data_IF_986743802590
#
_entry.id   IF_986743802590
#
_cell.length_a   1.000
_cell.length_b   1.000
_cell.length_c   1.000
_cell.angle_alpha   90.00
_cell.angle_beta   90.00
_cell.angle_gamma   90.00
#
_symmetry.space_group_name_H-M   'P 1'
#
loop_
_entity.id
_entity.type
_entity.pdbx_description
1 polymer ?
#
# COMPACT_ATOMS: atom_id res chain seq x y z
N UNK A 1 -26.04 -7.51 3.44
CA UNK A 1 -25.54 -5.88 3.20
C UNK A 1 -24.49 -4.98 4.47
N UNK A 2 -23.57 -4.32 4.02
CA UNK A 2 -23.22 -3.37 5.06
C UNK A 2 -23.26 -2.07 5.11
N UNK A 3 -23.22 -1.36 5.97
CA UNK A 3 -23.78 0.14 5.52
C UNK A 3 -22.76 0.53 6.59
N UNK A 4 -22.54 2.09 6.36
CA UNK A 4 -22.06 3.20 6.59
C UNK A 4 -22.99 5.01 6.69
N UNK A 5 -22.78 6.04 7.14
CA UNK A 5 -23.08 7.06 7.12
C UNK A 5 -23.51 7.70 5.92
N UNK A 6 -22.25 6.76 4.17
CA UNK A 6 -22.01 7.65 3.44
C UNK A 6 -22.19 6.38 2.50
N UNK A 7 -22.22 5.55 2.69
CA UNK A 7 -22.32 4.08 1.81
C UNK A 7 -22.17 2.96 1.71
N UNK A 8 -23.03 2.16 0.79
CA UNK A 8 -23.84 1.20 1.12
C UNK A 8 -23.09 -0.26 0.27
N UNK A 9 -22.90 -1.40 1.03
CA UNK A 9 -21.80 -2.46 0.09
C UNK A 9 -23.32 -3.61 -0.17
N UNK A 10 -23.35 -4.37 -1.02
CA UNK A 10 -24.27 -5.38 -1.37
C UNK A 10 -23.49 -6.42 -1.93
N UNK A 11 -23.81 -7.72 -1.27
CA UNK A 11 -22.93 -8.69 -1.32
C UNK A 11 -23.66 -9.88 -1.26
N UNK A 12 -23.97 -10.36 -2.48
CA UNK A 12 -23.97 -11.83 -3.04
C UNK A 12 -23.21 -12.87 -2.65
N UNK A 13 -23.88 -13.77 -1.73
CA UNK A 13 -22.60 -15.01 -1.15
C UNK A 13 -22.81 -16.41 -1.62
N UNK A 14 -24.20 -16.54 -2.51
CA UNK A 14 -23.77 -17.55 -3.12
C UNK A 14 -24.63 -17.68 -4.64
N UNK A 15 -24.17 -19.07 -5.32
CA UNK A 15 -23.07 -19.54 -4.59
C UNK A 15 -21.55 -19.63 -5.07
N UNK A 16 -21.67 -18.77 -5.29
CA UNK A 16 -19.87 -17.45 -5.89
C UNK A 16 -20.14 -15.78 -5.18
N UNK A 17 -19.09 -15.55 -4.21
CA UNK A 17 -19.04 -14.28 -3.67
C UNK A 17 -19.29 -13.37 -5.13
N UNK A 18 -19.79 -12.02 -4.88
CA UNK A 18 -20.12 -11.21 -5.85
C UNK A 18 -20.47 -9.77 -5.79
N UNK A 19 -19.87 -8.89 -5.24
CA UNK A 19 -20.56 -7.38 -4.95
C UNK A 19 -21.37 -6.89 -6.38
N UNK A 20 -22.71 -6.97 -5.56
CA UNK A 20 -23.43 -6.40 -6.94
C UNK A 20 -23.66 -5.02 -6.23
N UNK A 21 -23.96 -4.47 -5.35
CA UNK A 21 -23.62 -2.90 -5.38
C UNK A 21 -21.92 -2.32 -4.47
N UNK A 22 -22.09 -1.05 -4.62
CA UNK A 22 -21.04 -0.20 -3.71
C UNK A 22 -21.24 1.45 -4.29
N UNK A 23 -21.84 2.00 -2.97
CA UNK A 23 -22.21 3.17 -3.72
C UNK A 23 -23.17 3.67 -2.42
N UNK A 24 -24.07 5.00 -3.42
CA UNK A 24 -24.46 6.08 -2.00
C UNK A 24 -25.54 4.94 -1.28
N UNK A 25 -25.80 5.39 -0.20
CA UNK A 25 -26.64 4.75 0.78
C UNK A 25 -27.77 4.65 0.23
N UNK A 26 -28.44 2.79 0.76
CA UNK A 26 -30.14 2.71 0.33
C UNK A 26 -30.81 2.89 1.17
N UNK A 27 -31.25 3.94 1.68
CA UNK A 27 -32.62 4.02 2.78
C UNK A 27 -33.75 3.18 2.93
N UNK A 28 -34.13 2.49 1.95
CA UNK A 28 -35.24 1.32 2.16
C UNK A 28 -34.83 0.11 1.09
N UNK A 29 -33.21 -0.02 0.84
CA UNK A 29 -33.28 -1.66 1.01
C UNK A 29 -33.47 -3.02 1.40
N UNK A 30 -34.28 -3.62 1.14
CA UNK A 30 -34.59 -4.76 2.10
C UNK A 30 -33.79 -5.92 1.07
N UNK A 31 -33.70 -6.99 1.50
CA UNK A 31 -33.39 -8.47 0.96
C UNK A 31 -34.14 -8.90 0.19
N UNK A 32 -35.37 -8.44 -0.21
CA UNK A 32 -36.26 -9.10 -1.51
C UNK A 32 -35.89 -8.30 -2.71
N UNK A 33 -35.36 -7.16 -2.48
CA UNK A 33 -34.74 -5.81 -3.34
C UNK A 33 -33.18 -6.08 -4.14
N UNK A 34 -32.64 -7.30 -3.36
CA UNK A 34 -31.54 -7.79 -4.09
C UNK A 34 -31.41 -8.01 -5.31
N UNK A 35 -32.80 -8.83 -6.01
CA UNK A 35 -32.43 -8.96 -7.51
C UNK A 35 -32.69 -8.11 -8.33
N UNK A 36 -33.32 -6.43 -7.64
CA UNK A 36 -33.21 -5.61 -8.50
C UNK A 36 -31.84 -5.41 -9.06
N UNK A 37 -30.98 -5.35 -8.14
CA UNK A 37 -29.26 -5.09 -8.48
C UNK A 37 -28.52 -6.13 -9.17
N UNK A 38 -28.92 -7.37 -9.66
CA UNK A 38 -28.82 -8.16 -10.67
C UNK A 38 -29.16 -7.42 -12.07
N UNK A 39 -28.22 -7.34 -12.73
CA UNK A 39 -28.05 -7.27 -14.73
C UNK A 39 -28.72 -7.88 -14.99
N UNK A 40 -30.20 -8.06 -15.70
CA UNK A 40 -30.54 -8.35 -16.69
C UNK A 40 -29.76 -8.95 -18.00
N UNK A 41 -30.09 -10.07 -18.01
CA UNK A 41 -29.98 -10.84 -19.66
C UNK A 41 -30.08 -10.74 -20.68
N UNK A 42 -30.19 -10.21 -21.72
CA UNK A 42 -31.23 -9.94 -23.02
C UNK A 42 -30.89 -11.57 -23.43
N UNK A 43 -32.39 -11.44 -24.13
CA UNK A 43 -32.52 -12.31 -25.16
C UNK A 43 -31.72 -12.45 -26.07
N UNK A 44 -31.04 -13.39 -26.58
CA UNK A 44 -30.67 -13.67 -28.07
C UNK A 44 -29.06 -13.06 -27.89
N UNK A 45 -28.61 -12.86 -26.88
CA UNK A 45 -27.18 -12.42 -25.87
C UNK A 45 -26.11 -13.62 -27.02
N UNK A 46 -25.37 -13.94 -27.80
CA UNK A 46 -24.41 -14.86 -28.16
C UNK A 46 -22.75 -15.00 -26.77
N UNK A 47 -22.88 -13.73 -26.79
CA UNK A 47 -21.95 -13.81 -25.40
C UNK A 47 -22.84 -14.64 -23.55
N UNK A 48 -21.69 -14.83 -23.07
CA UNK A 48 -22.36 -14.72 -21.63
C UNK A 48 -21.78 -13.49 -20.63
N UNK A 49 -22.43 -13.40 -19.68
CA UNK A 49 -22.13 -12.37 -19.16
C UNK A 49 -21.72 -12.93 -17.59
N UNK A 50 -20.48 -13.12 -17.74
CA UNK A 50 -19.33 -14.17 -16.52
C UNK A 50 -19.91 -12.94 -15.58
N UNK A 51 -19.93 -13.41 -14.07
CA UNK A 51 -19.81 -12.68 -12.87
C UNK A 51 -18.43 -11.83 -13.02
N UNK A 52 -18.63 -10.73 -12.41
CA UNK A 52 -17.15 -10.45 -11.93
C UNK A 52 -17.38 -10.84 -10.10
N UNK A 53 -17.02 -11.92 -9.47
CA UNK A 53 -16.79 -12.21 -7.98
C UNK A 53 -15.52 -11.61 -7.44
N UNK A 54 -15.43 -11.84 -6.48
CA UNK A 54 -14.50 -11.11 -5.63
C UNK A 54 -13.44 -11.24 -5.99
N UNK A 55 -13.06 -12.29 -6.54
CA UNK A 55 -11.71 -12.92 -6.83
C UNK A 55 -11.38 -13.03 -8.33
N UNK A 56 -12.45 -12.60 -9.24
CA UNK A 56 -12.56 -12.36 -10.99
C UNK A 56 -11.84 -13.72 -11.02
N UNK A 57 -12.50 -15.03 -11.06
CA UNK A 57 -11.70 -16.23 -11.84
C UNK A 57 -12.31 -16.07 -13.30
N UNK A 58 -10.83 -16.89 -13.91
CA UNK A 58 -11.40 -17.09 -15.30
C UNK A 58 -12.33 -18.44 -15.54
N UNK A 59 -12.66 -19.14 -14.55
CA UNK A 59 -12.80 -20.19 -14.14
C UNK A 59 -14.70 -19.98 -14.53
N UNK A 60 -15.28 -19.17 -14.08
CA UNK A 60 -16.61 -17.97 -14.62
C UNK A 60 -16.30 -17.82 -15.23
N UNK A 61 -15.36 -18.04 -16.76
CA UNK A 61 -15.75 -17.17 -18.10
C UNK A 61 -15.48 -15.70 -17.96
N UNK A 62 -14.48 -15.20 -17.12
CA UNK A 62 -14.38 -14.11 -17.00
C UNK A 62 -13.07 -13.13 -18.57
N UNK A 63 -13.84 -13.10 -19.47
CA UNK A 63 -13.16 -12.43 -20.30
C UNK A 63 -12.11 -10.80 -20.02
N UNK A 64 -11.40 -10.89 -18.89
CA UNK A 64 -10.30 -9.41 -18.24
C UNK A 64 -9.34 -10.30 -17.36
N UNK A 65 -8.88 -9.41 -16.94
CA UNK A 65 -7.77 -9.89 -15.95
C UNK A 65 -8.63 -10.33 -14.36
N UNK A 66 -8.35 -11.55 -14.29
CA UNK A 66 -7.85 -12.75 -12.98
C UNK A 66 -7.58 -11.73 -11.52
N UNK A 67 -8.36 -11.90 -10.98
CA UNK A 67 -7.65 -11.82 -9.69
C UNK A 67 -6.87 -13.02 -9.21
N UNK A 68 -7.06 -13.69 -9.40
CA UNK A 68 -6.01 -14.96 -9.40
C UNK A 68 -5.38 -15.64 -10.44
N UNK A 69 -4.46 -15.59 -10.40
CA UNK A 69 -3.36 -16.48 -11.62
C UNK A 69 -2.19 -17.65 -10.92
N UNK A 70 -1.91 -18.74 -11.27
CA UNK A 70 -1.31 -19.40 -10.50
C UNK A 70 -1.29 -20.78 -11.00
N UNK A 71 -0.49 -22.01 -10.91
CA UNK A 71 -0.62 -23.12 -11.49
C UNK A 71 0.06 -24.07 -10.46
N UNK A 72 -0.41 -25.26 -10.92
CA UNK A 72 1.07 -26.77 -10.66
C UNK A 72 1.60 -27.43 -11.54
N UNK A 73 2.60 -27.05 -12.17
CA UNK A 73 3.23 -27.35 -13.23
C UNK A 73 2.98 -26.89 -14.56
N UNK A 74 1.63 -26.36 -14.49
CA UNK A 74 1.12 -25.78 -15.63
C UNK A 74 -0.66 -26.43 -15.50
N UNK A 75 -0.59 -27.22 -14.83
CA UNK A 75 -2.01 -27.53 -14.36
C UNK A 75 -2.84 -26.66 -13.08
N UNK A 76 -4.02 -26.52 -13.02
CA UNK A 76 -4.82 -25.88 -12.02
C UNK A 76 -4.71 -24.84 -12.51
N UNK A 77 -5.00 -23.77 -12.98
CA UNK A 77 -4.74 -22.88 -13.59
C UNK A 77 -6.03 -21.66 -13.61
N UNK A 78 -7.51 -22.23 -13.75
CA UNK A 78 -8.08 -22.25 -13.69
C UNK A 78 -9.18 -22.10 -12.45
N UNK A 79 -8.75 -21.69 -11.64
CA UNK A 79 -9.64 -22.25 -9.67
C UNK A 79 -11.28 -21.57 -10.42
N UNK A 80 -12.40 -22.34 -9.87
CA UNK A 80 -13.62 -22.30 -9.50
C UNK A 80 -14.17 -22.40 -7.98
N UNK A 81 -14.06 -21.02 -7.55
CA UNK A 81 -14.55 -21.03 -6.30
C UNK A 81 -16.13 -20.84 -5.96
N UNK A 82 -16.41 -22.20 -4.65
CA UNK A 82 -18.38 -22.33 -4.40
C UNK A 82 -17.82 -21.77 -3.10
N UNK A 83 -18.59 -20.70 -2.61
CA UNK A 83 -18.57 -20.29 -1.25
C UNK A 83 -19.62 -21.91 -0.13
N UNK A 84 -18.50 -22.01 0.48
CA UNK A 84 -18.93 -23.33 1.57
C UNK A 84 -19.36 -22.63 2.90
N UNK A 85 -18.68 -21.62 3.67
CA UNK A 85 -19.40 -20.87 4.70
C UNK A 85 -19.25 -19.38 4.83
N UNK A 86 -20.19 -19.03 5.10
CA UNK A 86 -20.61 -17.34 5.54
C UNK A 86 -20.65 -16.39 7.05
N UNK A 87 -19.96 -15.75 7.46
CA UNK A 87 -20.06 -15.95 9.25
C UNK A 87 -20.63 -13.68 8.73
N UNK A 88 -21.02 -13.38 8.71
CA UNK A 88 -21.54 -11.91 8.97
C UNK A 88 -21.95 -11.67 10.57
N UNK A 89 -21.17 -10.59 11.16
CA UNK A 89 -20.70 -10.30 12.32
C UNK A 89 -21.32 -8.36 12.30
N UNK A 90 -22.17 -7.73 12.57
CA UNK A 90 -22.16 -6.50 12.37
C UNK A 90 -21.83 -5.65 11.00
N UNK A 91 -20.78 -5.14 10.71
CA UNK A 91 -20.24 -4.20 9.64
C UNK A 91 -19.35 -5.04 9.22
N UNK A 92 -18.84 -6.36 9.33
CA UNK A 92 -18.08 -7.36 9.27
C UNK A 92 -18.18 -8.49 8.27
N UNK A 93 -18.22 -9.15 7.23
CA UNK A 93 -17.92 -10.41 6.55
C UNK A 93 -17.03 -10.85 6.34
N UNK A 94 -16.70 -12.08 6.95
CA UNK A 94 -15.88 -13.55 6.01
C UNK A 94 -16.48 -14.28 5.36
N UNK A 95 -15.91 -14.85 4.04
CA UNK A 95 -16.53 -15.73 3.53
C UNK A 95 -15.39 -17.23 3.26
N UNK A 96 -15.88 -17.87 3.54
CA UNK A 96 -14.70 -18.64 2.99
C UNK A 96 -15.83 -19.88 2.02
N UNK A 97 -14.62 -20.19 1.12
CA UNK A 97 -15.10 -20.63 -0.77
C UNK A 97 -13.64 -21.42 -0.97
N UNK A 98 -14.28 -22.51 -1.82
CA UNK A 98 -13.11 -23.79 -2.06
C UNK A 98 -13.31 -23.75 -3.47
N UNK A 99 -12.56 -24.51 -4.04
CA UNK A 99 -12.01 -25.54 -5.69
C UNK A 99 -11.73 -26.56 -5.26
N UNK A 100 -12.36 -28.05 -4.78
CA UNK A 100 -11.95 -28.93 -4.54
C UNK A 100 -10.94 -29.64 -5.57
N UNK A 101 -11.44 -29.37 -7.27
CA UNK A 101 -10.76 -29.94 -8.23
C UNK A 101 -9.19 -29.10 -8.01
N UNK A 102 -9.08 -27.74 -7.77
CA UNK A 102 -7.83 -26.83 -7.99
C UNK A 102 -6.80 -27.27 -6.34
N UNK A 103 -7.47 -27.71 -5.86
CA UNK A 103 -7.43 -28.13 -4.29
C UNK A 103 -7.05 -26.70 -3.59
N UNK A 104 -7.57 -26.03 -3.88
CA UNK A 104 -7.53 -24.41 -3.23
C UNK A 104 -8.57 -24.22 -2.39
N UNK A 105 -8.06 -23.16 -1.41
CA UNK A 105 -9.43 -22.50 -0.38
C UNK A 105 -8.76 -21.28 -0.28
N UNK A 106 -10.18 -20.26 -0.74
CA UNK A 106 -10.15 -18.75 -0.12
C UNK A 106 -10.97 -18.14 0.89
N UNK A 107 -10.07 -17.45 1.52
CA UNK A 107 -10.79 -16.76 2.74
C UNK A 107 -11.10 -15.22 1.91
N UNK A 108 -12.13 -14.74 2.02
CA UNK A 108 -11.94 -13.59 2.00
C UNK A 108 -12.92 -12.51 3.10
N UNK A 109 -12.52 -11.18 3.74
CA UNK A 109 -12.85 -10.74 4.57
C UNK A 109 -12.72 -9.13 4.21
N UNK A 110 -14.22 -8.99 4.63
CA UNK A 110 -14.84 -7.68 4.12
C UNK A 110 -15.29 -7.03 5.25
N UNK A 111 -14.86 -5.45 5.72
CA UNK A 111 -15.58 -4.75 6.55
C UNK A 111 -15.64 -3.25 6.05
N UNK A 112 -16.88 -2.80 6.40
CA UNK A 112 -17.43 -1.02 6.24
C UNK A 112 -17.17 -0.48 7.31
N UNK A 113 -16.27 0.22 7.80
CA UNK A 113 -16.21 1.32 8.62
C UNK A 113 -16.95 2.26 8.87
N UNK A 114 -17.26 2.49 9.84
CA UNK A 114 -18.23 3.99 10.73
C UNK A 114 -17.88 5.07 9.63
N UNK A 115 -16.71 5.25 9.41
CA UNK A 115 -16.09 6.49 8.50
C UNK A 115 -16.38 6.27 7.21
N UNK A 116 -16.81 5.19 6.26
CA UNK A 116 -17.35 4.67 4.94
C UNK A 116 -15.91 4.16 4.34
N UNK A 117 -15.01 3.98 4.99
CA UNK A 117 -13.94 3.23 4.37
C UNK A 117 -14.58 1.20 4.67
N UNK A 118 -14.10 1.08 3.37
CA UNK A 118 -14.41 -0.50 3.14
C UNK A 118 -12.85 -1.14 3.02
N UNK A 119 -12.36 -2.19 4.19
CA UNK A 119 -11.34 -2.91 4.04
C UNK A 119 -11.58 -3.72 3.04
N UNK A 120 -11.10 -4.50 2.40
CA UNK A 120 -10.86 -5.95 2.11
C UNK A 120 -9.50 -6.49 1.74
N UNK A 121 -9.43 -7.93 2.50
CA UNK A 121 -8.62 -8.70 1.73
C UNK A 121 -8.44 -10.70 1.16
N UNK A 122 -7.76 -10.76 0.49
CA UNK A 122 -7.81 -12.23 0.63
C UNK A 122 -6.54 -13.46 0.75
N UNK A 123 -7.21 -14.25 1.22
CA UNK A 123 -6.38 -15.37 1.63
C UNK A 123 -6.65 -16.77 0.87
N UNK A 124 -5.22 -17.42 0.25
CA UNK A 124 -5.45 -18.40 -0.75
C UNK A 124 -5.07 -19.52 -0.24
N UNK A 125 -5.23 -20.92 0.31
CA UNK A 125 -4.88 -21.38 0.89
C UNK A 125 -4.68 -22.83 -0.18
N UNK A 126 -3.32 -23.70 0.14
CA UNK A 126 -3.22 -24.92 -1.06
C UNK A 126 -3.38 -26.24 -0.21
N UNK A 127 -4.28 -26.96 -0.71
CA UNK A 127 -4.92 -27.98 0.25
C UNK A 127 -4.53 -29.01 -0.35
N UNK A 128 -3.32 -29.17 -1.47
CA UNK A 128 -2.77 -30.60 -1.69
C UNK A 128 -1.00 -30.61 -1.26
N UNK A 129 -0.23 -31.73 -1.18
CA UNK A 129 1.06 -31.57 -1.47
C UNK A 129 1.46 -30.92 -2.04
N UNK A 130 1.04 -31.49 -3.19
CA UNK A 130 1.87 -30.87 -4.13
C UNK A 130 1.90 -29.12 -4.39
N UNK A 131 3.13 -28.37 -4.41
CA UNK A 131 3.31 -26.63 -4.50
C UNK A 131 2.38 -26.28 -5.30
N UNK A 132 1.40 -25.37 -4.92
CA UNK A 132 0.97 -24.08 -6.28
C UNK A 132 1.57 -22.67 -6.22
N UNK A 133 2.12 -22.68 -7.21
CA UNK A 133 2.76 -21.32 -7.85
C UNK A 133 1.62 -20.41 -7.85
N UNK A 134 1.54 -18.94 -7.54
CA UNK A 134 1.04 -17.99 -7.27
C UNK A 134 1.85 -16.91 -7.88
N UNK A 135 1.35 -16.71 -9.30
CA UNK A 135 1.48 -15.58 -10.59
C UNK A 135 0.85 -14.40 -9.89
N UNK A 136 -0.02 -14.22 -9.29
CA UNK A 136 -1.29 -13.11 -8.94
C UNK A 136 -1.89 -13.48 -8.14
N UNK A 137 -2.21 -12.47 -6.85
CA UNK A 137 -3.32 -12.41 -6.36
C UNK A 137 -3.57 -10.85 -5.77
N UNK A 138 -5.23 -10.64 -5.78
CA UNK A 138 -5.25 -9.53 -6.27
C UNK A 138 -7.02 -9.21 -5.92
N UNK A 139 -7.12 -8.21 -5.02
CA UNK A 139 -8.73 -7.62 -4.37
C UNK A 139 -8.99 -7.04 -5.61
N UNK A 140 -10.39 -7.27 -6.13
CA UNK A 140 -11.12 -6.75 -7.33
C UNK A 140 -12.52 -6.49 -6.54
N UNK A 141 -12.66 -5.01 -7.04
CA UNK A 141 -13.82 -3.84 -6.66
C UNK A 141 -14.96 -3.84 -7.90
N UNK A 142 -16.21 -3.93 -7.95
CA UNK A 142 -16.88 -3.44 -9.07
C UNK A 142 -17.17 -2.13 -8.90
N UNK A 143 -16.68 -1.00 -9.87
CA UNK A 143 -17.02 0.18 -9.78
C UNK A 143 -18.83 0.72 -10.40
N UNK A 144 -19.56 1.48 -10.55
CA UNK A 144 -20.81 2.10 -11.74
C UNK A 144 -19.90 2.63 -12.87
N UNK A 145 -20.75 1.79 -13.61
CA UNK A 145 -20.86 2.21 -14.73
C UNK A 145 -20.49 3.76 -15.45
N UNK A 146 -20.98 4.82 -14.79
CA UNK A 146 -20.39 5.94 -14.94
C UNK A 146 -19.41 6.88 -14.40
N UNK A 147 -18.99 5.40 -13.49
CA UNK A 147 -17.29 5.47 -13.23
C UNK A 147 -16.55 5.88 -14.36
N UNK A 148 -16.34 6.72 -15.11
CA UNK A 148 -15.84 7.16 -16.43
C UNK A 148 -14.51 7.74 -16.65
N UNK A 149 -13.62 8.62 -15.45
CA UNK A 149 -12.80 8.95 -15.38
C UNK A 149 -11.85 8.54 -14.46
N UNK A 150 -10.63 7.96 -14.68
CA UNK A 150 -9.49 7.44 -13.97
C UNK A 150 -8.56 8.47 -13.52
N UNK A 151 -8.26 8.53 -11.98
CA UNK A 151 -7.03 9.53 -11.47
C UNK A 151 -6.31 8.59 -10.95
N UNK A 152 -4.94 9.01 -11.38
CA UNK A 152 -3.63 8.25 -10.74
C UNK A 152 -2.82 9.66 -10.43
N UNK A 153 -1.58 8.98 -9.50
CA UNK A 153 -0.59 10.12 -9.10
C UNK A 153 0.71 9.59 -9.66
N UNK A 154 1.43 10.40 -10.08
CA UNK A 154 3.11 10.21 -10.54
C UNK A 154 3.62 11.02 -10.29
N UNK A 155 5.30 10.74 -10.61
CA UNK A 155 5.90 11.87 -10.25
C UNK A 155 7.55 11.26 -10.37
N UNK A 156 8.63 11.76 -9.61
CA UNK A 156 9.87 11.78 -9.18
C UNK A 156 10.10 12.73 -8.45
N UNK A 157 11.38 12.45 -7.37
CA UNK A 157 11.95 13.31 -6.79
C UNK A 157 12.20 14.50 -6.83
N UNK A 158 11.41 15.58 -5.65
CA UNK A 158 10.95 16.87 -5.98
C UNK A 158 9.90 17.30 -6.60
N UNK A 159 9.40 16.12 -7.50
CA UNK A 159 7.90 16.48 -8.49
C UNK A 159 7.35 15.29 -8.57
N UNK A 160 6.93 15.23 -6.83
CA UNK A 160 5.92 13.82 -6.59
C UNK A 160 4.44 14.56 -6.84
N UNK A 161 3.84 13.33 -6.46
CA UNK A 161 2.25 13.35 -6.83
C UNK A 161 1.66 14.16 -7.44
N UNK A 162 2.18 14.15 -8.70
CA UNK A 162 1.76 15.04 -10.11
C UNK A 162 0.10 14.33 -10.76
N UNK A 163 -0.71 14.68 -10.64
CA UNK A 163 -2.34 13.76 -10.50
C UNK A 163 -2.43 13.45 -12.27
N UNK A 164 -2.60 12.53 -12.53
CA UNK A 164 -2.96 12.27 -14.12
C UNK A 164 -4.66 11.94 -14.05
N UNK A 165 -5.45 12.40 -14.91
CA UNK A 165 -6.63 12.21 -15.10
C UNK A 165 -6.66 11.72 -16.68
N UNK A 166 -7.62 10.56 -16.79
CA UNK A 166 -7.81 10.73 -18.66
C UNK A 166 -9.26 9.82 -18.66
N UNK A 167 -9.86 9.97 -19.87
CA UNK A 167 -11.42 9.28 -19.30
C UNK A 167 -11.05 7.55 -20.04
N UNK A 168 -11.68 6.68 -19.61
CA UNK A 168 -11.49 5.17 -19.60
C UNK A 168 -12.68 4.76 -20.24
N UNK A 169 -12.93 4.66 -21.52
CA UNK A 169 -14.00 4.32 -21.98
C UNK A 169 -14.04 2.91 -21.91
N UNK A 170 -13.02 2.48 -22.63
CA UNK A 170 -12.48 0.81 -22.85
C UNK A 170 -11.44 0.38 -22.75
N UNK A 171 -10.99 -0.98 -22.32
CA UNK A 171 -9.82 -1.50 -22.46
C UNK A 171 -9.57 -1.44 -20.82
N UNK A 172 -7.97 -1.47 -20.18
CA UNK A 172 -7.67 -0.79 -18.98
C UNK A 172 -6.44 0.40 -18.72
N UNK A 173 -6.66 0.93 -17.82
CA UNK A 173 -5.54 1.62 -17.27
C UNK A 173 -4.58 0.80 -16.20
N UNK A 174 -3.42 0.90 -15.96
CA UNK A 174 -2.75 0.01 -15.52
C UNK A 174 -1.44 0.99 -14.70
N UNK A 175 -1.61 0.86 -13.55
CA UNK A 175 -0.44 1.61 -12.79
C UNK A 175 0.59 0.14 -12.36
N UNK A 176 1.83 0.09 -12.62
CA UNK A 176 2.50 -0.77 -11.56
C UNK A 176 4.07 -0.36 -11.52
N UNK A 177 4.31 -0.47 -10.43
CA UNK A 177 5.89 -0.15 -9.58
C UNK A 177 6.44 -1.28 -9.41
N UNK A 178 7.59 -1.45 -9.54
CA UNK A 178 8.96 -2.63 -9.18
C UNK A 178 9.96 -1.82 -9.19
N UNK A 179 10.04 -0.72 -7.95
CA UNK A 179 11.19 -0.29 -7.34
C UNK A 179 11.91 -1.03 -6.11
N UNK A 180 10.95 -1.61 -5.83
CA UNK A 180 11.10 -2.88 -4.69
C UNK A 180 10.51 -2.02 -3.20
N UNK A 181 10.18 -0.95 -3.33
CA UNK A 181 9.25 0.16 -2.00
C UNK A 181 8.37 0.49 -2.78
N UNK A 182 7.72 1.60 -2.11
CA UNK A 182 6.73 2.62 -2.51
C UNK A 182 7.47 4.06 -3.15
N UNK A 183 6.84 4.32 -4.37
CA UNK A 183 7.99 4.89 -5.08
C UNK A 183 7.14 6.44 -5.38
N UNK A 184 8.22 7.33 -5.62
CA UNK A 184 7.66 8.70 -6.20
C UNK A 184 6.96 8.70 -7.52
N UNK A 185 7.25 7.64 -8.16
CA UNK A 185 6.66 7.28 -9.43
C UNK A 185 5.27 7.01 -9.90
N UNK A 186 5.11 6.04 -8.80
CA UNK A 186 3.79 4.91 -8.61
C UNK A 186 3.51 4.88 -6.95
N UNK A 187 2.35 5.66 -6.80
CA UNK A 187 1.70 5.95 -5.60
C UNK A 187 0.29 4.61 -5.62
N UNK A 188 0.47 4.07 -4.57
CA UNK A 188 -0.53 2.72 -4.57
C UNK A 188 -1.57 3.19 -4.47
N UNK A 189 -2.49 4.40 -4.97
CA UNK A 189 -3.48 4.09 -5.15
C UNK A 189 -4.31 5.03 -6.49
N UNK A 190 -5.70 4.22 -6.43
CA UNK A 190 -6.28 4.60 -7.79
C UNK A 190 -7.67 4.84 -7.79
N UNK A 191 -8.29 6.14 -8.16
CA UNK A 191 -9.76 7.03 -8.00
C UNK A 191 -10.41 6.82 -9.59
N UNK A 192 -11.25 6.53 -9.35
CA UNK A 192 -12.35 6.62 -10.34
C UNK A 192 -13.49 7.34 -10.28
N UNK A 193 -14.54 8.13 -11.33
CA UNK A 193 -15.33 9.07 -10.65
C UNK A 193 -16.42 9.35 -12.06
N UNK A 194 -17.02 9.85 -12.13
CA UNK A 194 -18.39 10.83 -12.64
C UNK A 194 -17.26 11.41 -13.45
N UNK A 195 -17.29 11.47 -14.46
CA UNK A 195 -17.55 12.89 -15.38
C UNK A 195 -16.96 13.96 -14.85
N UNK A 196 -15.69 14.70 -15.06
CA UNK A 196 -15.79 15.91 -14.34
C UNK A 196 -15.64 15.95 -12.94
N UNK A 197 -15.56 14.79 -12.24
CA UNK A 197 -15.22 15.08 -11.50
C UNK A 197 -14.32 15.85 -10.43
N UNK A 198 -14.81 16.55 -8.98
CA UNK A 198 -14.06 17.74 -8.81
C UNK A 198 -13.64 17.25 -7.27
N UNK A 199 -12.68 18.53 -6.74
CA UNK A 199 -12.43 18.42 -5.18
C UNK A 199 -14.03 18.33 -4.23
N UNK A 200 -14.94 19.19 -4.65
CA UNK A 200 -16.12 19.40 -4.51
C UNK A 200 -17.36 18.69 -4.80
N UNK A 201 -17.62 17.95 -5.77
CA UNK A 201 -18.62 17.47 -7.13
C UNK A 201 -17.88 16.65 -7.46
N UNK A 202 -19.10 15.43 -7.98
CA UNK A 202 -19.07 14.28 -8.29
C UNK A 202 -18.91 12.99 -7.54
N UNK A 203 -19.53 11.79 -8.02
CA UNK A 203 -19.06 10.47 -7.63
C UNK A 203 -17.63 9.64 -7.75
N UNK A 204 -16.77 10.03 -6.85
CA UNK A 204 -15.86 8.95 -6.56
C UNK A 204 -15.72 7.78 -5.91
N UNK A 205 -14.90 6.76 -6.20
CA UNK A 205 -14.52 5.49 -5.87
C UNK A 205 -12.80 5.13 -5.84
N UNK A 206 -12.37 5.15 -4.18
CA UNK A 206 -10.98 5.10 -4.16
C UNK A 206 -10.32 3.94 -3.98
N UNK A 207 -9.42 3.32 -4.29
CA UNK A 207 -9.07 3.06 -3.50
C UNK A 207 -7.42 2.81 -2.92
N UNK A 208 -6.71 2.37 -2.01
CA UNK A 208 -5.37 2.49 -1.64
C UNK A 208 -5.10 1.05 -1.28
N UNK A 209 -3.93 0.61 -1.71
CA UNK A 209 -3.45 -0.68 -1.31
C UNK A 209 -2.57 -0.80 -0.27
N UNK A 210 -2.60 -1.14 1.04
CA UNK A 210 -1.41 -1.31 2.08
C UNK A 210 -0.30 -2.23 1.87
N UNK A 211 0.31 -1.98 1.15
CA UNK A 211 1.38 -2.55 0.42
C UNK A 211 2.71 -1.69 0.18
N UNK A 212 4.00 -1.55 0.83
CA UNK A 212 4.98 -0.44 0.80
C UNK A 212 6.24 -1.17 -0.61
N UNK A 213 5.63 -2.61 -1.13
CA UNK A 213 7.09 -3.01 -2.18
C UNK A 213 6.07 -3.20 -3.59
N UNK A 214 6.67 -3.55 -4.46
CA UNK A 214 5.69 -3.96 -5.56
C UNK A 214 4.69 -4.24 -5.75
N UNK A 215 4.13 -2.90 -6.29
CA UNK A 215 2.67 -3.54 -6.71
C UNK A 215 1.98 -3.36 -8.20
N UNK A 216 0.88 -3.35 -8.35
CA UNK A 216 0.00 -3.09 -9.50
C UNK A 216 -1.69 -2.78 -8.89
N UNK A 217 -2.36 -1.94 -9.89
CA UNK A 217 -3.58 -1.15 -9.71
C UNK A 217 -3.63 -1.00 -10.93
N UNK A 218 -5.20 -1.60 -11.10
CA UNK A 218 -5.88 -1.70 -12.59
C UNK A 218 -6.81 -1.28 -12.87
N UNK A 219 -7.46 -0.10 -13.58
CA UNK A 219 -8.98 0.01 -13.84
C UNK A 219 -9.57 -0.65 -14.94
N UNK A 220 -10.43 -1.11 -15.21
CA UNK A 220 -11.02 -1.87 -16.59
C UNK A 220 -12.32 -1.85 -16.69
N UNK A 221 -12.20 -1.90 -17.92
CA UNK A 221 -13.96 -1.88 -18.58
C UNK A 221 -14.43 -2.84 -19.89
N UNK A 222 -15.04 -3.71 -19.01
CA UNK A 222 -15.52 -5.00 -19.83
C UNK A 222 -16.02 -4.50 -21.06
N UNK A 223 -16.09 -5.45 -22.03
CA UNK A 223 -16.61 -5.09 -23.30
C UNK A 223 -18.58 -4.90 -23.14
N UNK A 224 -18.91 -5.27 -22.33
CA UNK A 224 -20.64 -5.21 -21.70
C UNK A 224 -20.41 -4.31 -20.81
N UNK A 225 -20.16 -3.30 -20.38
CA UNK A 225 -19.76 -1.99 -20.09
C UNK A 225 -19.55 -1.68 -18.23
N UNK A 226 -19.73 -2.85 -17.67
CA UNK A 226 -19.07 -3.05 -16.35
C UNK A 226 -17.75 -2.87 -16.05
N UNK A 227 -17.61 -2.18 -15.14
CA UNK A 227 -16.33 -1.50 -14.60
C UNK A 227 -15.85 -2.08 -13.35
N UNK A 228 -14.26 -2.30 -13.23
CA UNK A 228 -13.68 -2.73 -11.69
C UNK A 228 -12.19 -2.33 -11.62
N UNK A 229 -11.89 -2.18 -10.29
CA UNK A 229 -10.99 -1.46 -9.80
C UNK A 229 -10.43 -3.07 -9.42
N UNK A 230 -8.85 -3.21 -9.70
CA UNK A 230 -8.04 -4.51 -9.05
C UNK A 230 -6.52 -3.99 -8.47
N UNK A 231 -6.40 -4.37 -7.32
CA UNK A 231 -4.86 -4.00 -6.82
C UNK A 231 -4.21 -5.52 -6.14
N UNK A 232 -2.91 -5.27 -6.11
CA UNK A 232 -2.06 -6.55 -5.62
C UNK A 232 -0.76 -6.30 -5.46
N UNK A 233 -0.15 -6.94 -4.95
CA UNK A 233 1.12 -6.64 -4.62
C UNK A 233 1.86 -7.56 -5.86
N UNK A 234 3.18 -7.54 -6.56
CA UNK A 234 3.26 -7.93 -7.71
C UNK A 234 4.42 -8.39 -7.18
N UNK A 235 4.32 -9.78 -7.60
CA UNK A 235 5.29 -11.20 -7.24
C UNK A 235 6.23 -11.25 -8.60
N UNK A 236 7.49 -11.44 -8.58
CA UNK A 236 8.22 -11.94 -9.57
C UNK A 236 7.99 -13.28 -9.84
N UNK A 237 8.42 -14.29 -11.05
CA UNK A 237 7.95 -15.29 -11.70
C UNK A 237 8.59 -16.12 -10.78
N UNK A 238 7.95 -17.21 -9.73
CA UNK A 238 8.51 -18.01 -9.08
C UNK A 238 8.87 -17.60 -8.05
N UNK A 239 8.91 -16.59 -7.15
CA UNK A 239 8.80 -16.08 -6.08
C UNK A 239 7.91 -16.67 -4.88
N UNK A 240 6.65 -16.98 -5.35
CA UNK A 240 5.73 -17.55 -4.45
C UNK A 240 5.15 -18.66 -4.63
N UNK A 241 5.64 -19.79 -3.94
CA UNK A 241 5.21 -20.92 -4.23
C UNK A 241 4.29 -22.02 -2.62
N UNK A 242 3.05 -22.02 -2.95
CA UNK A 242 2.75 -22.64 -1.49
C UNK A 242 2.56 -23.76 -1.37
N UNK A 243 3.15 -24.57 -0.15
CA UNK A 243 3.08 -25.90 0.01
C UNK A 243 1.88 -26.25 0.58
N UNK A 244 1.78 -27.17 1.00
CA UNK A 244 0.33 -28.01 1.67
C UNK A 244 0.11 -27.68 3.18
N UNK A 245 -0.92 -26.52 3.34
CA UNK A 245 -1.64 -26.08 4.17
C UNK A 245 -1.23 -24.43 4.17
N UNK A 246 0.00 -23.95 3.36
CA UNK A 246 0.06 -22.68 3.35
C UNK A 246 -0.78 -21.66 2.89
N UNK A 247 -0.64 -20.50 3.55
CA UNK A 247 -1.87 -19.47 2.86
C UNK A 247 -1.23 -18.40 2.57
N UNK A 248 -1.52 -17.55 1.37
CA UNK A 248 -0.81 -16.14 0.78
C UNK A 248 -2.07 -15.51 1.22
N UNK A 249 -1.86 -14.42 2.04
CA UNK A 249 -2.80 -12.96 1.93
C UNK A 249 -2.43 -11.83 1.29
N UNK A 250 -3.63 -11.19 0.35
CA UNK A 250 -3.14 -9.77 -0.10
C UNK A 250 -2.90 -9.10 0.92
N UNK A 251 -2.45 -7.71 0.48
CA UNK A 251 -2.37 -6.97 1.58
C UNK A 251 -3.99 -6.11 1.51
N UNK A 252 -3.96 -5.56 2.52
CA UNK A 252 -5.82 -4.69 3.00
C UNK A 252 -5.30 -4.04 1.59
N UNK A 253 -7.15 -4.00 0.85
CA UNK A 253 -7.16 -3.03 0.00
C UNK A 253 -8.40 -2.28 0.67
N UNK A 254 -7.93 -0.79 1.10
CA UNK A 254 -8.80 0.23 1.61
C UNK A 254 -9.77 1.05 0.12
N UNK A 255 -10.66 1.10 0.47
CA UNK A 255 -11.73 1.64 -0.63
C UNK A 255 -12.63 2.90 0.00
N UNK A 256 -12.94 3.45 -0.70
CA UNK A 256 -14.19 4.74 0.04
C UNK A 256 -14.97 5.04 -1.31
N UNK A 257 -16.22 5.18 -1.22
CA UNK A 257 -16.98 6.33 -2.37
C UNK A 257 -17.41 7.19 -1.50
N UNK A 258 -17.62 8.09 -2.22
CA UNK A 258 -18.04 9.82 -1.90
C UNK A 258 -18.92 10.35 -2.89
N UNK A 259 -19.93 10.91 -2.50
CA UNK A 259 -20.89 11.69 -3.64
C UNK A 259 -20.28 13.23 -3.59
N UNK A 260 -19.20 13.43 -2.51
CA UNK A 260 -19.04 14.61 -2.61
C UNK A 260 -17.49 15.15 -3.03
N UNK A 261 -17.03 14.50 -4.22
CA UNK A 261 -16.04 14.73 -5.25
C UNK A 261 -14.73 14.15 -4.02
N UNK A 262 -13.47 14.44 -4.46
CA UNK A 262 -12.33 14.22 -3.69
C UNK A 262 -12.04 14.87 -2.01
N UNK A 263 -12.75 15.68 -1.59
CA UNK A 263 -12.11 16.21 -0.61
C UNK A 263 -13.52 15.15 0.61
N UNK A 264 -14.63 14.80 0.25
CA UNK A 264 -15.37 13.72 0.97
C UNK A 264 -15.20 12.54 1.24
N UNK A 265 -13.89 12.21 -0.03
CA UNK A 265 -13.30 10.79 0.29
C UNK A 265 -12.20 10.68 1.10
N UNK A 266 -11.21 11.81 1.01
CA UNK A 266 -10.27 12.51 1.28
C UNK A 266 -10.57 12.22 3.45
N UNK A 267 -11.66 12.67 3.48
CA UNK A 267 -12.14 12.91 4.82
C UNK A 267 -12.63 11.61 5.46
N UNK A 268 -13.56 10.80 4.84
CA UNK A 268 -13.51 9.74 5.14
C UNK A 268 -12.00 9.05 5.38
N UNK A 269 -10.87 8.75 4.26
CA UNK A 269 -9.83 8.37 4.51
C UNK A 269 -9.29 8.88 6.10
N UNK A 270 -9.19 10.30 6.27
CA UNK A 270 -8.24 10.97 7.14
C UNK A 270 -9.42 10.56 8.82
N UNK A 271 -10.38 10.67 8.91
CA UNK A 271 -11.27 9.75 9.79
C UNK A 271 -10.75 7.86 10.19
N UNK A 272 -10.73 7.76 9.16
CA UNK A 272 -10.33 6.30 9.59
C UNK A 272 -8.98 5.89 9.77
N UNK A 273 -8.24 6.83 9.52
CA UNK A 273 -6.83 7.02 9.71
C UNK A 273 -6.58 7.18 11.05
N UNK A 274 -6.67 8.05 11.27
CA UNK A 274 -6.97 8.85 12.69
C UNK A 274 -7.57 7.52 13.46
N UNK A 275 -8.22 6.76 13.58
CA UNK A 275 -9.59 5.94 14.51
C UNK A 275 -8.87 4.42 14.66
N UNK A 276 -8.24 4.19 13.34
CA UNK A 276 -8.25 2.56 13.17
C UNK A 276 -6.76 2.66 12.75
N UNK A 277 -5.42 3.26 12.12
CA UNK A 277 -4.25 3.05 11.64
C UNK A 277 -3.09 3.57 12.65
N UNK A 278 -3.60 5.17 12.75
CA UNK A 278 -2.54 5.81 13.75
C UNK A 278 -2.61 5.88 14.87
N UNK A 279 -1.53 5.06 15.63
CA UNK A 279 -1.40 5.28 17.06
C UNK A 279 -0.78 6.32 17.51
N UNK A 280 -1.29 7.52 17.76
CA UNK A 280 -0.61 8.76 18.72
C UNK A 280 -0.18 7.93 19.99
N UNK A 281 0.95 8.46 20.58
CA UNK A 281 1.66 8.10 21.86
C UNK A 281 1.17 9.30 22.37
N UNK A 282 -0.22 8.87 23.54
CA UNK A 282 -1.07 9.43 24.30
C UNK A 282 -1.41 10.98 23.48
N UNK A 283 -1.95 12.07 24.33
CA UNK A 283 -2.65 13.03 24.40
C UNK A 283 -1.50 14.15 23.75
N UNK A 284 -0.16 14.19 23.20
CA UNK A 284 0.70 14.39 22.65
C UNK A 284 0.51 15.44 21.38
N UNK A 285 0.65 16.62 21.07
CA UNK A 285 0.48 17.31 19.39
C UNK A 285 1.65 16.71 19.02
N UNK A 286 1.62 16.34 17.35
CA UNK A 286 2.56 16.45 16.71
C UNK A 286 3.68 18.27 16.81
N UNK A 287 4.71 17.97 17.34
CA UNK A 287 5.79 18.88 17.16
C UNK A 287 6.05 19.63 15.97
N UNK A 288 6.10 21.38 15.63
CA UNK A 288 6.80 22.20 14.84
C UNK A 288 8.18 21.68 14.99
N UNK A 289 8.83 20.85 14.17
CA UNK A 289 9.86 20.62 13.96
C UNK A 289 11.11 21.13 13.11
N UNK A 290 12.15 22.09 13.28
CA UNK A 290 13.39 22.29 12.35
C UNK A 290 14.50 21.27 12.11
N UNK A 291 14.51 20.35 10.83
CA UNK A 291 15.76 19.91 10.64
C UNK A 291 16.76 20.29 10.22
N UNK A 292 18.08 19.76 10.24
CA UNK A 292 19.26 21.25 9.77
C UNK A 292 19.72 20.66 8.29
N UNK A 293 18.96 20.05 7.85
CA UNK A 293 19.55 19.24 6.28
C UNK A 293 19.48 20.69 5.52
N UNK A 294 18.85 20.98 4.99
CA UNK A 294 18.63 21.93 4.07
C UNK A 294 19.66 23.75 4.65
N UNK A 295 19.70 23.93 5.75
CA UNK A 295 20.71 24.74 6.70
C UNK A 295 22.36 24.57 6.74
N UNK A 296 22.78 23.12 6.54
CA UNK A 296 24.12 22.96 6.60
C UNK A 296 24.58 21.86 5.93
N UNK A 297 23.75 20.84 5.55
CA UNK A 297 24.22 19.30 4.92
C UNK A 297 25.31 18.50 5.82
N UNK A 298 26.11 18.55 5.13
CA UNK A 298 27.56 17.79 5.76
C UNK A 298 28.51 18.49 6.68
N UNK A 299 28.00 19.75 6.62
CA UNK A 299 29.06 20.98 7.14
C UNK A 299 28.90 21.04 8.94
N UNK A 300 28.80 20.16 10.07
CA UNK A 300 28.51 20.00 11.42
C UNK A 300 29.29 20.40 11.95
N UNK A 301 28.90 21.70 12.03
CA UNK A 301 29.99 22.64 13.35
C UNK A 301 28.80 23.10 14.65
N UNK A 302 29.15 22.60 15.70
CA UNK A 302 28.81 22.26 16.96
C UNK A 302 27.71 24.02 17.21
N UNK A 303 29.14 24.84 17.33
CA UNK A 303 28.82 25.80 17.57
C UNK A 303 27.32 26.72 16.82
N UNK A 304 27.91 26.82 15.48
CA UNK A 304 26.89 27.05 14.47
C UNK A 304 25.49 26.34 14.62
N UNK A 305 25.44 24.90 14.94
CA UNK A 305 24.36 24.31 15.48
C UNK A 305 23.37 24.67 16.57
N UNK A 306 24.04 25.12 17.70
CA UNK A 306 23.28 25.94 18.71
C UNK A 306 23.14 27.27 18.68
N UNK A 307 23.68 28.21 17.69
CA UNK A 307 22.92 29.23 17.60
C UNK A 307 22.20 29.19 16.64
N UNK A 308 22.00 28.24 15.48
CA UNK A 308 21.01 27.55 14.90
C UNK A 308 19.65 27.13 15.66
N UNK A 309 19.60 26.55 16.29
CA UNK A 309 18.99 26.03 17.49
C UNK A 309 18.08 27.35 18.57
N UNK A 310 19.18 28.11 18.70
CA UNK A 310 19.04 29.67 19.19
C UNK A 310 17.61 30.06 18.54
N UNK A 311 17.78 30.52 17.32
CA UNK A 311 16.79 31.26 16.31
C UNK A 311 15.95 30.38 16.02
N UNK A 312 15.81 29.10 15.88
CA UNK A 312 14.79 28.05 15.84
C UNK A 312 14.03 28.21 17.43
N UNK A 313 14.07 28.34 18.52
CA UNK A 313 13.37 28.51 19.26
C UNK A 313 12.52 30.15 19.63
N UNK A 314 13.24 30.79 19.03
CA UNK A 314 12.55 32.35 19.29
C UNK A 314 11.34 32.13 18.13
N UNK A 315 11.49 31.74 17.00
CA UNK A 315 10.51 30.99 15.75
C UNK A 315 9.92 30.11 16.21
N UNK A 316 9.30 30.17 17.88
CA UNK A 316 8.91 28.80 18.24
C UNK A 316 8.55 27.28 18.06
N UNK A 317 9.82 26.71 17.15
CA UNK A 317 10.34 25.52 16.87
C UNK A 317 10.27 24.61 18.31
N UNK A 318 9.50 23.48 18.58
CA UNK A 318 8.81 22.69 19.46
C UNK A 318 10.47 21.51 19.10
N UNK A 319 10.75 21.32 18.33
CA UNK A 319 11.78 19.96 18.01
C UNK A 319 12.79 20.61 17.25
N UNK A 320 14.05 20.47 17.49
CA UNK A 320 15.44 20.48 16.50
C UNK A 320 15.98 19.33 16.27
N UNK A 321 16.32 18.88 15.02
CA UNK A 321 16.91 17.82 14.57
C UNK A 321 17.95 17.85 13.66
N UNK A 322 18.89 17.24 14.09
CA UNK A 322 20.38 17.01 13.07
C UNK A 322 20.34 16.01 12.28
N UNK A 323 20.25 16.35 11.53
CA UNK A 323 20.20 15.42 10.07
C UNK A 323 21.72 14.87 9.82
N UNK A 324 21.77 14.48 8.48
CA UNK A 324 22.76 13.36 7.88
C UNK A 324 24.18 14.38 8.01
N UNK A 325 25.51 13.57 8.53
CA UNK A 325 26.65 14.08 8.57
C UNK A 325 27.25 14.12 10.24
N UNK A 326 26.67 13.87 10.83
CA UNK A 326 27.21 13.77 12.35
C UNK A 326 27.78 12.44 12.40
N UNK A 327 27.83 11.28 11.80
CA UNK A 327 28.56 10.46 12.11
C UNK A 327 30.20 10.41 11.58
N UNK A 328 30.84 9.38 11.75
CA UNK A 328 32.31 9.07 11.33
C UNK A 328 32.59 8.65 10.20
N UNK A 329 33.16 9.83 9.19
CA UNK A 329 33.66 10.06 7.65
C UNK A 329 32.42 10.31 6.76
N UNK A 330 31.16 10.78 7.50
CA UNK A 330 30.14 11.15 6.50
C UNK A 330 30.91 12.52 6.32
N UNK A 331 31.00 12.74 5.12
CA UNK A 331 31.67 14.19 4.62
C UNK A 331 30.58 14.75 3.45
N UNK A 332 30.09 13.77 2.39
CA UNK A 332 29.23 13.79 1.78
C UNK A 332 28.60 12.13 1.54
N UNK A 333 27.78 12.09 0.24
CA UNK A 333 26.75 10.96 0.49
C UNK A 333 27.34 9.60 -0.22
N UNK A 334 28.56 9.68 -0.57
CA UNK A 334 29.62 8.35 -1.20
C UNK A 334 30.12 7.63 0.05
N UNK A 335 30.18 7.78 1.17
CA UNK A 335 30.72 6.95 1.95
C UNK A 335 30.58 7.59 3.50
N UNK A 336 30.58 6.22 4.53
CA UNK A 336 30.33 6.30 5.82
C UNK A 336 28.93 5.96 5.99
N UNK A 337 28.01 5.41 5.42
CA UNK A 337 26.77 5.34 5.56
C UNK A 337 26.85 3.59 5.66
N UNK A 338 26.04 3.29 7.21
CA UNK A 338 26.27 1.98 7.89
C UNK A 338 26.96 2.29 9.10
N UNK A 339 27.95 3.28 9.20
CA UNK A 339 29.11 3.53 10.18
C UNK A 339 28.59 4.29 11.28
N UNK A 340 27.44 3.92 11.94
CA UNK A 340 26.99 5.30 13.11
C UNK A 340 27.63 4.76 14.17
N UNK A 341 28.84 6.13 14.23
CA UNK A 341 29.56 6.28 15.49
C UNK A 341 29.84 7.54 15.15
N UNK A 342 29.72 8.40 16.35
CA UNK A 342 29.97 9.89 16.24
C UNK A 342 30.86 10.57 15.57
N UNK A 343 31.48 11.13 14.77
CA UNK A 343 32.73 11.86 14.29
C UNK A 343 32.97 12.77 15.45
N UNK A 344 34.22 12.11 16.07
CA UNK A 344 34.82 12.74 16.91
C UNK A 344 35.35 14.35 16.45
N UNK A 345 35.98 14.37 15.41
CA UNK A 345 36.25 15.68 14.68
C UNK A 345 35.48 16.61 14.56
N UNK A 346 34.16 16.12 14.43
CA UNK A 346 33.12 17.34 14.66
C UNK A 346 32.12 17.65 15.60
N UNK A 347 32.05 16.53 16.36
CA UNK A 347 32.06 16.71 17.99
C UNK A 347 32.88 15.87 18.96
N UNK A 348 33.80 16.94 19.11
CA UNK A 348 34.98 16.69 20.00
C UNK A 348 35.04 16.60 21.86
N UNK A 349 33.36 16.67 21.97
CA UNK A 349 33.24 16.89 23.33
C UNK A 349 31.76 16.22 23.44
N UNK A 350 31.29 14.92 22.34
CA UNK A 350 30.20 13.95 22.15
C UNK A 350 29.09 15.13 21.28
N UNK A 351 27.95 14.63 21.65
CA UNK A 351 26.59 15.07 21.03
C UNK A 351 25.87 15.68 22.33
N UNK A 352 26.51 15.81 23.30
CA UNK A 352 25.77 16.30 25.03
C UNK A 352 26.12 17.32 24.86
N UNK A 353 26.70 18.55 24.70
CA UNK A 353 26.59 19.91 24.63
C UNK A 353 25.29 20.82 23.95
N UNK A 354 25.26 20.43 22.74
CA UNK A 354 24.11 20.02 21.40
C UNK A 354 22.73 19.83 21.80
N UNK A 355 22.80 18.81 22.79
CA UNK A 355 21.96 18.13 23.22
C UNK A 355 20.74 18.82 24.40
N UNK A 356 22.19 19.14 25.35
CA UNK A 356 22.00 19.98 26.57
C UNK A 356 21.06 21.48 26.02
N UNK A 357 21.93 21.93 25.08
CA UNK A 357 21.54 23.43 24.55
C UNK A 357 20.40 22.90 24.26
N UNK A 358 19.91 22.64 23.34
CA UNK A 358 18.22 22.26 22.70
C UNK A 358 17.33 22.41 23.77
N UNK A 359 17.92 21.18 24.84
CA UNK A 359 16.80 21.11 25.85
C UNK A 359 17.11 22.48 26.68
N UNK A 360 17.82 23.12 27.02
CA UNK A 360 17.78 24.10 27.83
C UNK A 360 17.02 25.44 26.92
N UNK A 361 16.84 25.22 25.77
CA UNK A 361 15.67 26.14 25.34
C UNK A 361 14.50 25.91 25.40
N UNK A 362 14.08 24.94 25.97
CA UNK A 362 12.73 23.90 26.10
C UNK A 362 11.99 23.15 24.64
N UNK A 363 13.04 22.86 23.37
CA UNK A 363 12.87 22.24 22.63
C UNK A 363 13.55 20.86 22.93
N UNK A 364 12.87 19.60 21.94
CA UNK A 364 13.05 17.86 22.10
C UNK A 364 13.99 18.04 20.87
N UNK A 365 15.11 17.17 20.94
CA UNK A 365 15.83 16.66 20.26
C UNK A 365 15.97 15.56 19.83
N UNK A 366 16.18 15.80 18.21
CA UNK A 366 16.31 14.54 17.32
C UNK A 366 17.35 14.52 16.18
N UNK A 367 17.35 13.37 15.98
CA UNK A 367 18.44 12.52 15.27
C UNK A 367 18.40 11.84 14.27
N UNK A 368 18.76 12.25 12.78
CA UNK A 368 18.31 11.66 11.68
C UNK A 368 19.27 10.18 11.59
N UNK A 369 18.85 9.03 11.11
CA UNK A 369 19.58 7.93 10.40
C UNK A 369 18.34 7.17 9.62
N UNK A 370 19.56 6.36 8.69
CA UNK A 370 18.94 5.69 7.35
C UNK A 370 19.84 4.37 7.50
N UNK A 371 18.60 3.47 8.20
CA UNK A 371 19.70 1.84 8.98
C UNK A 371 19.45 1.32 7.91
N UNK A 372 18.58 1.36 6.96
CA UNK A 372 18.31 0.73 5.62
C UNK A 372 19.64 0.49 4.81
N UNK A 373 20.47 1.72 4.80
CA UNK A 373 21.13 1.65 3.72
C UNK A 373 22.42 1.78 3.75
N UNK A 374 23.76 1.21 2.88
CA UNK A 374 25.02 1.16 3.02
C UNK A 374 25.83 1.73 1.90
N UNK A 375 27.02 2.41 1.94
CA UNK A 375 27.94 2.62 1.36
C UNK A 375 28.81 1.90 0.88
N UNK A 376 29.34 1.22 -0.32
CA UNK A 376 30.44 0.65 -0.53
C UNK A 376 31.62 1.04 0.35
N UNK A 377 31.85 2.61 0.34
CA UNK A 377 32.89 2.75 1.21
C UNK A 377 32.57 2.93 2.90
N UNK A 378 31.99 2.28 3.36
CA UNK A 378 31.70 2.06 4.99
C UNK A 378 32.46 0.91 5.86
N UNK A 379 32.96 1.08 6.66
CA UNK A 379 33.55 0.22 7.34
C UNK A 379 32.41 -1.33 7.76
N UNK A 380 31.14 -1.13 7.75
CA UNK A 380 30.62 -1.75 7.85
C UNK A 380 30.06 -2.75 6.72
N UNK A 381 30.44 -2.26 5.63
CA UNK A 381 30.70 -2.83 3.94
C UNK A 381 32.17 -3.76 3.60
N UNK A 382 32.85 -2.96 4.31
CA UNK A 382 34.50 -3.99 4.43
C UNK A 382 34.10 -5.10 4.95
N UNK A 383 33.50 -5.28 6.47
CA UNK A 383 33.85 -6.26 7.21
C UNK A 383 32.70 -6.93 6.97
N UNK A 384 31.40 -6.77 6.00
CA UNK A 384 30.49 -7.24 6.39
C UNK A 384 29.42 -7.24 4.69
N UNK A 385 30.31 -7.41 3.68
CA UNK A 385 29.85 -7.19 2.44
C UNK A 385 28.56 -8.51 1.63
N UNK A 386 28.44 -9.42 2.66
CA UNK A 386 27.38 -10.25 2.62
C UNK A 386 26.22 -9.83 3.17
N UNK A 387 26.03 -8.68 4.05
CA UNK A 387 24.75 -8.14 4.61
C UNK A 387 24.24 -7.30 3.44
N UNK A 388 24.53 -7.06 2.04
CA UNK A 388 23.75 -6.41 1.26
C UNK A 388 23.10 -7.40 0.34
N UNK A 389 21.77 -6.90 0.31
CA UNK A 389 20.61 -7.46 -0.84
C UNK A 389 21.34 -7.39 -2.48
N UNK A 390 21.70 -8.65 -2.56
CA UNK A 390 22.27 -9.41 -3.62
C UNK A 390 21.78 -10.59 -4.31
N UNK A 391 21.89 -10.36 -5.94
CA UNK A 391 21.47 -12.16 -6.25
C UNK A 391 23.22 -12.68 -6.62
N UNK A 392 22.81 -13.70 -6.34
CA UNK A 392 24.15 -14.18 -5.95
C UNK A 392 24.94 -14.33 -7.61
N UNK A 393 26.36 -14.07 -7.98
CA UNK A 393 26.74 -14.00 -9.26
C UNK A 393 26.64 -12.53 -10.04
N UNK A 394 25.81 -11.65 -9.30
CA UNK A 394 25.08 -10.02 -10.00
C UNK A 394 26.08 -9.09 -8.88
N UNK A 395 26.71 -8.17 -9.47
CA UNK A 395 26.99 -7.03 -8.70
C UNK A 395 25.74 -5.97 -8.46
N UNK A 396 25.31 -5.93 -7.13
CA UNK A 396 24.47 -4.83 -6.63
C UNK A 396 24.55 -3.55 -7.47
N UNK A 397 23.32 -2.95 -8.11
CA UNK A 397 23.29 -1.59 -8.49
C UNK A 397 23.06 -0.78 -7.22
N UNK A 398 24.07 0.54 -7.15
CA UNK A 398 23.31 1.54 -6.25
C UNK A 398 22.50 2.57 -6.74
N UNK A 399 21.68 2.93 -5.51
CA UNK A 399 21.04 3.84 -6.00
C UNK A 399 21.73 5.39 -4.97
N UNK A 400 21.71 6.72 -5.32
CA UNK A 400 22.93 7.57 -4.72
C UNK A 400 24.35 6.65 -3.51
N UNK A 401 24.73 6.03 -5.02
CA UNK A 401 26.18 5.33 -4.05
C UNK A 401 25.71 4.68 -3.23
N UNK A 402 24.72 3.83 -2.52
CA UNK A 402 23.94 3.38 -1.68
C UNK A 402 23.74 2.24 -2.10
N UNK A 403 24.02 0.72 -1.26
CA UNK A 403 23.22 -0.40 -1.64
C UNK A 403 22.42 -0.42 -0.43
N UNK A 404 21.18 -1.42 -0.09
CA UNK A 404 20.44 -1.80 0.49
C UNK A 404 20.80 -2.76 1.53
N UNK A 405 21.15 -2.50 3.11
CA UNK A 405 21.33 -3.47 3.87
C UNK A 405 20.06 -4.60 3.73
N UNK A 406 20.90 -5.98 4.35
CA UNK A 406 19.55 -7.15 4.25
C UNK A 406 19.30 -7.43 5.44
N UNK A 407 18.33 -6.11 6.05
CA UNK A 407 17.56 -7.21 7.65
C UNK A 407 16.63 -8.22 7.98
N UNK A 408 17.00 -8.50 6.98
CA UNK A 408 16.63 -10.30 7.29
C UNK A 408 17.66 -11.45 7.92
N UNK A 409 18.86 -10.60 7.79
CA UNK A 409 19.59 -11.27 8.47
C UNK A 409 19.84 -10.67 10.33
N UNK A 410 19.98 -11.65 10.86
CA UNK A 410 20.02 -11.35 11.77
C UNK A 410 20.79 -10.54 12.82
N UNK A 411 21.80 -11.00 12.01
CA UNK A 411 23.23 -10.41 12.58
C UNK A 411 23.11 -8.35 12.21
N UNK A 412 22.97 -7.99 11.34
CA UNK A 412 22.79 -6.87 10.79
C UNK A 412 21.88 -6.54 11.15
N UNK A 413 20.76 -7.40 12.09
CA UNK A 413 19.50 -6.38 12.72
C UNK A 413 20.34 -5.87 13.69
N UNK A 414 20.94 -6.92 15.03
CA UNK A 414 21.45 -6.54 15.58
C UNK A 414 22.24 -5.79 16.27
N UNK A 415 22.87 -5.42 14.60
CA UNK A 415 24.05 -4.41 15.00
C UNK A 415 23.66 -3.07 14.94
N UNK A 416 22.56 -2.92 13.75
CA UNK A 416 21.68 -1.81 13.83
C UNK A 416 20.77 -1.44 15.34
N UNK A 417 20.52 -2.22 15.93
CA UNK A 417 19.91 -2.00 17.24
C UNK A 417 20.48 -1.38 18.73
N UNK A 418 22.18 -2.08 18.32
CA UNK A 418 22.89 -1.52 19.36
C UNK A 418 23.57 -0.11 18.88
N UNK A 419 23.24 0.46 17.82
CA UNK A 419 23.81 1.61 17.69
C UNK A 419 22.88 2.80 17.73
#
# INVERSE_FOLDING_TARGET
HLQSAGADIVIKTRPFAEIVYWGPHLSHFSPQDADSLTRPVANGRLDVDSPVTLMAELGHGLFGAPGIEGHRQGLDASPLFTTSEVRHEGQTLTLVSEDPQAGLRLQSEIALDASGVLSVRHGVTNLRASPWQVDRLAVTLPVAERAREVMAFHGRWIREFQPHRLTLEHDSFVLENRRGRTSHEHFPALITGSRAFSEMQGEVWGVHLAWSGNHRLRAEVKTDGRRYLQAEALYLPGEMALAEGETLWTPYLYASYSANGLNGMSQQFHRYLRERIIRFPGNKPRPVHLNTWEGIYFDHDPDYIMRMADEAAALGVERFIIDDGWFKGRNDDWAALGDWYLDEKKYPYGLTPVIDHVKSLGMEFGIWVEPEMINPDSDLYRAHPDWVLALPGYTPLTGRHQFVLNLNIPEAFDYLLER
#
